data_IF_589934858562
#
_entry.id   IF_589934858562
#
_cell.length_a   1.000
_cell.length_b   1.000
_cell.length_c   1.000
_cell.angle_alpha   90.00
_cell.angle_beta   90.00
_cell.angle_gamma   90.00
#
_symmetry.space_group_name_H-M   'P 1'
#
loop_
_entity.id
_entity.type
_entity.pdbx_description
1 polymer ?
#
# COMPACT_ATOMS: atom_id res chain seq x y z
N UNK A 1 -13.32 -22.35 12.84
CA UNK A 1 -12.11 -22.35 12.31
C UNK A 1 -11.41 -23.39 12.86
N UNK A 2 -10.24 -24.46 12.74
CA UNK A 2 -9.70 -25.26 13.80
C UNK A 2 -8.64 -24.55 14.25
N UNK A 3 -8.01 -24.80 15.58
CA UNK A 3 -7.46 -23.79 15.94
C UNK A 3 -5.77 -23.88 16.19
N UNK A 4 -5.48 -24.21 15.19
CA UNK A 4 -4.27 -24.36 14.67
C UNK A 4 -3.75 -23.05 13.76
N UNK A 5 -5.27 -22.25 12.47
CA UNK A 5 -5.34 -21.69 11.88
C UNK A 5 -5.33 -20.19 12.12
N UNK A 6 -6.06 -20.04 13.63
CA UNK A 6 -5.94 -18.90 14.67
C UNK A 6 -4.60 -18.85 15.07
N UNK A 7 -4.10 -19.65 15.61
CA UNK A 7 -2.74 -19.81 16.28
C UNK A 7 -1.97 -18.89 15.52
N UNK A 8 -1.67 -19.61 13.91
CA UNK A 8 -0.48 -19.25 12.83
C UNK A 8 -1.36 -17.89 12.44
N UNK A 9 -2.30 -17.14 12.40
CA UNK A 9 -2.65 -15.88 12.18
C UNK A 9 -1.74 -15.17 12.91
N UNK A 10 -1.97 -15.22 14.36
CA UNK A 10 -2.11 -14.32 15.24
C UNK A 10 -0.79 -14.68 15.52
N UNK A 11 0.74 -15.50 15.22
CA UNK A 11 1.62 -15.74 15.49
C UNK A 11 2.33 -14.82 14.38
N UNK A 12 1.51 -14.54 12.59
CA UNK A 12 2.08 -13.80 11.80
C UNK A 12 2.00 -13.06 12.18
N UNK A 13 0.82 -11.99 12.50
CA UNK A 13 0.50 -10.67 13.09
C UNK A 13 1.28 -10.48 13.67
N UNK A 14 1.87 -11.06 15.39
CA UNK A 14 2.86 -10.77 16.70
C UNK A 14 4.27 -10.84 16.16
N UNK A 15 4.68 -11.19 14.98
CA UNK A 15 5.97 -10.97 14.22
C UNK A 15 5.52 -9.56 13.75
N UNK A 16 5.24 -9.71 12.88
CA UNK A 16 5.12 -8.91 11.35
C UNK A 16 4.92 -7.33 11.73
N UNK A 17 3.64 -7.20 12.45
CA UNK A 17 3.42 -5.92 13.08
C UNK A 17 4.68 -5.06 14.00
N UNK A 18 5.16 -5.96 14.55
CA UNK A 18 6.32 -4.91 15.61
C UNK A 18 7.78 -4.96 14.35
N UNK A 19 8.16 -5.70 13.52
CA UNK A 19 8.72 -5.74 12.62
C UNK A 19 8.26 -4.74 11.95
N UNK A 20 7.34 -4.69 11.34
CA UNK A 20 6.84 -3.40 10.32
C UNK A 20 7.10 -1.69 10.84
N UNK A 21 6.50 -1.67 12.33
CA UNK A 21 6.69 -0.54 12.99
C UNK A 21 8.16 -0.21 13.26
N UNK A 22 9.18 -0.95 13.66
CA UNK A 22 10.39 -1.19 13.65
C UNK A 22 10.87 -0.59 12.18
N UNK A 23 10.89 -1.02 11.41
CA UNK A 23 11.05 -0.68 9.92
C UNK A 23 10.92 0.76 9.67
N UNK A 24 9.43 0.93 9.78
CA UNK A 24 8.50 2.73 9.85
C UNK A 24 9.27 3.23 10.53
N UNK A 25 9.55 2.99 11.62
CA UNK A 25 10.36 4.28 12.45
C UNK A 25 11.86 4.17 12.19
N UNK A 26 12.93 3.17 11.91
CA UNK A 26 13.87 3.36 11.47
C UNK A 26 14.07 4.09 10.43
N UNK A 27 13.43 3.91 9.35
CA UNK A 27 13.07 4.46 7.81
C UNK A 27 14.60 4.18 7.31
N UNK A 28 14.95 4.58 6.44
CA UNK A 28 16.12 4.24 5.70
C UNK A 28 16.19 3.16 5.16
N UNK A 29 17.63 2.61 4.87
CA UNK A 29 17.50 1.12 4.27
C UNK A 29 16.75 -0.04 4.89
N UNK A 30 16.13 0.20 6.45
CA UNK A 30 15.64 -0.60 6.57
C UNK A 30 14.11 -1.21 5.81
N UNK A 31 13.44 0.08 6.03
CA UNK A 31 12.20 0.39 5.58
C UNK A 31 11.84 -0.33 4.24
N UNK A 32 12.97 0.37 3.60
CA UNK A 32 13.52 -0.02 1.96
C UNK A 32 13.48 -1.53 1.90
N UNK A 33 14.58 -2.02 2.19
CA UNK A 33 14.36 -3.42 2.20
C UNK A 33 13.01 -4.05 2.36
N UNK A 34 12.51 -3.93 3.54
CA UNK A 34 11.51 -4.35 3.33
C UNK A 34 10.52 -3.99 2.78
N UNK A 35 9.95 -3.00 2.24
CA UNK A 35 9.14 -2.90 1.33
C UNK A 35 9.45 -3.04 -0.65
N UNK A 36 10.81 -3.28 -0.51
CA UNK A 36 11.45 -3.70 -1.68
C UNK A 36 11.07 -5.33 -1.63
N UNK A 37 11.45 -6.11 -0.56
CA UNK A 37 11.23 -7.43 -0.36
C UNK A 37 9.48 -7.93 -0.14
N UNK A 38 8.49 -6.69 -0.34
CA UNK A 38 6.70 -6.74 -0.55
C UNK A 38 6.49 -5.97 -1.80
N UNK A 39 7.27 -5.52 -2.81
CA UNK A 39 6.84 -4.92 -3.94
C UNK A 39 7.56 -6.23 -4.60
N UNK A 40 8.55 -6.93 -4.47
CA UNK A 40 9.25 -8.50 -5.13
C UNK A 40 7.75 -9.09 -5.05
N UNK A 41 7.75 -9.42 -3.51
CA UNK A 41 6.25 -10.39 -3.44
C UNK A 41 5.09 -10.36 -4.03
N UNK A 42 4.56 -9.12 -4.10
CA UNK A 42 3.45 -8.52 -4.63
C UNK A 42 3.43 -8.67 -5.99
N UNK A 43 4.28 -8.57 -7.29
CA UNK A 43 4.48 -8.47 -8.58
C UNK A 43 4.99 -10.16 -8.46
N UNK A 44 5.68 -10.85 -8.18
CA UNK A 44 5.24 -12.04 -8.48
C UNK A 44 4.18 -12.80 -8.20
N UNK A 45 3.09 -12.86 -7.63
CA UNK A 45 1.78 -13.05 -7.11
C UNK A 45 0.69 -12.34 -7.88
N UNK A 46 1.25 -11.45 -8.49
CA UNK A 46 0.55 -10.56 -9.36
C UNK A 46 0.32 -11.26 -11.21
N UNK A 47 1.87 -11.56 -10.97
CA UNK A 47 2.27 -12.24 -12.37
C UNK A 47 1.45 -13.71 -12.42
N UNK A 48 1.69 -14.45 -10.84
CA UNK A 48 1.24 -15.69 -11.03
C UNK A 48 -0.62 -15.50 -11.29
N UNK A 49 -1.66 -14.95 -10.50
CA UNK A 49 -2.45 -14.49 -10.82
C UNK A 49 -2.59 -14.25 -12.28
N UNK A 50 -1.96 -13.47 -13.06
CA UNK A 50 -1.87 -13.11 -14.76
C UNK A 50 -1.93 -14.81 -14.90
N UNK A 51 -0.85 -15.62 -15.19
CA UNK A 51 -0.54 -16.77 -15.48
C UNK A 51 -2.00 -17.79 -15.63
N UNK A 52 -2.42 -17.59 -14.42
CA UNK A 52 -3.95 -18.52 -14.12
C UNK A 52 -5.43 -17.88 -15.28
N UNK A 53 -4.85 -16.82 -15.57
CA UNK A 53 -5.71 -15.89 -16.27
C UNK A 53 -5.25 -16.18 -18.12
N UNK A 54 -4.16 -17.28 -17.98
CA UNK A 54 -3.91 -17.19 -19.67
C UNK A 54 -3.04 -16.59 -20.09
N UNK A 55 -2.34 -15.00 -19.34
CA UNK A 55 -1.40 -14.49 -19.69
C UNK A 55 -0.49 -14.96 -18.81
N UNK A 56 0.78 -14.62 -20.25
CA UNK A 56 2.47 -15.06 -19.79
C UNK A 56 3.27 -13.42 -19.65
N UNK A 57 3.16 -13.13 -18.21
CA UNK A 57 4.00 -11.66 -17.88
C UNK A 57 5.69 -11.98 -18.18
N UNK A 58 6.62 -10.97 -18.53
CA UNK A 58 7.99 -11.13 -18.34
C UNK A 58 8.50 -10.77 -17.08
N UNK A 59 8.52 -11.85 -16.21
CA UNK A 59 8.75 -11.56 -14.62
C UNK A 59 9.67 -11.28 -14.18
N UNK A 60 11.18 -11.56 -14.70
CA UNK A 60 12.32 -10.91 -14.29
C UNK A 60 12.05 -9.61 -14.63
N UNK A 61 12.31 -8.52 -15.94
CA UNK A 61 12.56 -7.77 -15.61
C UNK A 61 11.55 -6.53 -14.31
N UNK A 62 10.31 -7.00 -14.82
CA UNK A 62 9.37 -7.00 -13.73
C UNK A 62 8.97 -7.00 -12.06
N UNK A 63 9.82 -8.19 -11.72
CA UNK A 63 9.92 -7.77 -10.58
C UNK A 63 11.22 -7.30 -9.97
N UNK A 64 12.47 -7.67 -10.80
CA UNK A 64 13.17 -6.18 -10.69
C UNK A 64 13.26 -4.89 -10.62
N UNK A 65 12.39 -4.52 -11.56
CA UNK A 65 11.56 -3.20 -11.77
C UNK A 65 11.02 -2.70 -10.36
N UNK A 66 10.00 -3.82 -9.97
CA UNK A 66 9.49 -3.83 -8.68
C UNK A 66 10.06 -3.21 -7.78
N UNK A 67 10.99 -3.74 -7.05
CA UNK A 67 11.52 -4.00 -6.01
C UNK A 67 12.66 -3.40 -5.97
N UNK A 68 13.26 -2.69 -7.28
CA UNK A 68 14.16 -1.58 -7.96
C UNK A 68 13.68 -0.27 -7.47
N UNK A 69 12.25 -0.38 -7.88
CA UNK A 69 11.83 1.25 -7.57
C UNK A 69 12.03 1.82 -5.99
N UNK A 70 11.95 0.25 -5.55
CA UNK A 70 11.66 0.77 -4.19
C UNK A 70 13.02 1.39 -3.33
N UNK A 71 14.01 0.64 -3.86
CA UNK A 71 15.30 0.88 -3.75
C UNK A 71 16.15 1.87 -3.97
N UNK A 72 15.53 2.30 -5.23
CA UNK A 72 15.48 4.12 -5.88
C UNK A 72 14.99 5.26 -4.78
N UNK A 73 14.04 5.13 -4.27
CA UNK A 73 13.04 5.68 -2.96
C UNK A 73 14.36 6.01 -1.95
N UNK A 74 15.09 4.50 -1.39
CA UNK A 74 15.36 4.64 -0.54
C UNK A 74 16.90 5.01 -0.77
N UNK A 75 17.24 4.75 -1.76
CA UNK A 75 18.53 5.76 -2.13
C UNK A 75 18.65 7.10 -2.34
N UNK A 76 17.56 7.50 -2.63
CA UNK A 76 16.93 8.68 -2.56
C UNK A 76 15.85 8.87 -1.81
N UNK A 77 15.23 9.42 -1.23
CA UNK A 77 14.30 9.73 -0.11
C UNK A 77 13.48 10.72 -0.03
N UNK A 78 13.63 11.45 -1.43
CA UNK A 78 13.05 12.76 -1.60
C UNK A 78 12.74 12.73 -3.43
N UNK A 79 11.21 13.02 -3.39
CA UNK A 79 10.90 12.73 -5.17
C UNK A 79 11.18 13.45 -5.63
N UNK A 80 11.80 14.41 -5.34
CA UNK A 80 12.72 15.40 -6.22
C UNK A 80 13.98 14.44 -7.07
N UNK A 81 14.55 14.32 -6.13
CA UNK A 81 15.80 13.35 -6.54
C UNK A 81 15.21 12.11 -7.14
N UNK A 82 14.40 11.46 -7.02
CA UNK A 82 13.90 10.24 -7.23
C UNK A 82 13.54 10.20 -8.29
N UNK A 83 12.71 10.97 -8.97
CA UNK A 83 11.71 11.15 -10.01
C UNK A 83 12.54 10.57 -10.94
N UNK A 84 14.05 11.65 -11.67
CA UNK A 84 14.68 11.23 -13.04
C UNK A 84 14.84 9.46 -12.98
N UNK A 85 15.38 8.91 -11.79
CA UNK A 85 15.74 7.44 -11.63
C UNK A 85 14.33 7.06 -11.95
N UNK A 86 13.37 7.53 -11.25
CA UNK A 86 12.10 6.52 -11.66
C UNK A 86 11.42 6.20 -13.00
N UNK A 87 11.78 7.27 -13.34
CA UNK A 87 11.29 7.51 -15.07
C UNK A 87 11.99 7.18 -15.81
N UNK A 88 13.58 7.18 -15.98
CA UNK A 88 14.09 6.28 -16.64
C UNK A 88 14.24 4.60 -16.80
N UNK A 89 14.36 3.92 -15.12
CA UNK A 89 13.82 2.55 -14.92
C UNK A 89 12.69 2.57 -15.29
N UNK A 90 11.53 3.28 -15.35
CA UNK A 90 10.07 2.73 -15.97
C UNK A 90 10.17 2.99 -17.48
N UNK A 91 10.74 3.75 -18.22
CA UNK A 91 11.44 3.79 -19.79
C UNK A 91 12.12 2.33 -20.12
N UNK A 92 12.86 1.76 -19.53
CA UNK A 92 14.16 0.86 -19.40
C UNK A 92 13.46 -0.48 -19.16
N UNK A 93 11.94 -0.34 -18.45
CA UNK A 93 11.14 -1.65 -18.27
C UNK A 93 10.65 -1.68 -18.89
N UNK A 94 9.89 -0.99 -19.63
CA UNK A 94 8.91 -0.61 -21.09
C UNK A 94 9.46 -1.20 -22.22
N UNK A 95 10.62 -0.59 -22.64
CA UNK A 95 11.48 -1.67 -23.35
C UNK A 95 12.00 -3.00 -23.59
N UNK A 96 12.35 -3.06 -21.98
CA UNK A 96 12.71 -4.59 -21.75
C UNK A 96 11.18 -5.67 -22.29
N UNK A 97 10.32 -4.72 -21.12
CA UNK A 97 8.89 -5.91 -21.34
C UNK A 97 8.61 -5.86 -23.09
N UNK A 98 8.89 -4.67 -24.11
CA UNK A 98 7.90 -5.05 -25.18
C UNK A 98 9.45 -5.92 -26.32
N UNK A 99 10.59 -5.24 -25.88
CA UNK A 99 11.89 -6.63 -26.73
C UNK A 99 11.71 -7.62 -26.17
N UNK A 100 11.43 -8.24 -25.12
CA UNK A 100 11.43 -9.60 -24.30
C UNK A 100 10.27 -10.15 -25.15
N UNK A 101 9.63 -9.59 -25.90
CA UNK A 101 8.35 -10.83 -26.08
C UNK A 101 8.38 -11.28 -27.56
N UNK A 102 9.26 -10.67 -28.25
CA UNK A 102 9.75 -10.70 -29.69
C UNK A 102 10.29 -12.22 -29.37
N UNK A 103 11.58 -12.21 -28.81
CA UNK A 103 11.90 -13.75 -28.38
C UNK A 103 11.57 -14.87 -27.60
N UNK A 104 10.74 -14.34 -26.29
CA UNK A 104 10.13 -15.03 -25.36
C UNK A 104 8.17 -15.58 -25.87
N UNK A 105 8.15 -14.79 -26.53
CA UNK A 105 6.39 -14.91 -26.77
C UNK A 105 6.19 -14.95 -28.11
N UNK A 106 6.50 -14.63 -28.70
CA UNK A 106 6.44 -14.27 -30.44
C UNK A 106 4.56 -14.03 -30.71
N UNK A 107 4.31 -14.05 -31.99
CA UNK A 107 2.96 -13.38 -32.23
C UNK A 107 1.90 -14.68 -31.51
N UNK A 108 2.23 -15.80 -31.30
CA UNK A 108 0.78 -16.75 -30.87
C UNK A 108 0.83 -16.36 -28.84
N UNK A 109 1.96 -15.93 -28.30
CA UNK A 109 2.23 -15.66 -27.29
C UNK A 109 1.72 -14.78 -26.56
N UNK A 110 0.94 -13.84 -27.16
CA UNK A 110 -0.24 -12.64 -26.95
C UNK A 110 1.15 -11.86 -26.39
N UNK A 111 1.17 -11.07 -27.30
CA UNK A 111 3.09 -10.41 -26.64
C UNK A 111 2.13 -8.63 -26.23
N UNK A 112 1.17 -8.54 -26.61
CA UNK A 112 0.28 -7.04 -25.89
C UNK A 112 0.07 -7.16 -24.58
N UNK A 113 -1.18 -8.06 -24.52
CA UNK A 113 -1.53 -8.61 -23.01
C UNK A 113 -0.20 -8.86 -21.80
N UNK A 114 0.80 -9.83 -22.62
CA UNK A 114 2.41 -10.17 -21.89
C UNK A 114 3.03 -8.61 -21.00
N UNK A 115 3.28 -7.81 -22.26
CA UNK A 115 4.02 -6.78 -21.91
C UNK A 115 3.00 -6.05 -21.15
N UNK A 116 1.87 -5.51 -21.42
CA UNK A 116 0.82 -4.73 -20.30
C UNK A 116 1.15 -5.13 -19.00
N UNK A 117 0.94 -6.48 -18.87
CA UNK A 117 0.83 -7.51 -17.78
C UNK A 117 1.96 -6.93 -17.00
N UNK A 118 3.39 -7.30 -17.66
CA UNK A 118 4.45 -7.08 -16.80
C UNK A 118 4.94 -5.26 -16.70
N UNK A 119 4.18 -4.44 -17.09
CA UNK A 119 4.30 -3.20 -17.24
C UNK A 119 3.84 -2.84 -15.67
N UNK A 120 2.24 -3.23 -15.50
CA UNK A 120 1.13 -2.82 -14.62
C UNK A 120 1.72 -3.94 -13.61
N UNK A 121 2.03 -4.98 -13.68
CA UNK A 121 2.31 -5.97 -12.14
C UNK A 121 3.80 -5.21 -11.42
N UNK A 122 4.67 -4.66 -12.18
CA UNK A 122 5.98 -3.80 -11.89
C UNK A 122 5.58 -2.93 -11.12
N UNK A 123 4.96 -1.86 -12.12
CA UNK A 123 4.67 -0.30 -11.65
C UNK A 123 3.59 -0.56 -10.39
N UNK A 124 3.02 -0.94 -10.57
CA UNK A 124 1.71 -1.07 -9.64
C UNK A 124 2.12 -1.48 -7.96
N UNK A 125 3.09 -2.26 -7.59
CA UNK A 125 3.68 -2.70 -6.72
C UNK A 125 4.82 -1.75 -6.08
N UNK A 126 5.88 -1.90 -7.03
CA UNK A 126 7.18 -0.80 -7.26
C UNK A 126 7.04 0.68 -6.98
N UNK A 127 6.47 1.29 -7.26
CA UNK A 127 5.74 3.10 -7.22
C UNK A 127 5.14 3.21 -6.00
N UNK A 128 4.21 2.15 -5.74
CA UNK A 128 2.83 2.57 -4.80
C UNK A 128 3.77 2.58 -3.17
N UNK A 129 4.45 1.34 -3.34
CA UNK A 129 5.39 1.29 -2.03
C UNK A 129 6.90 1.99 -2.20
N UNK A 130 7.26 2.69 -2.84
CA UNK A 130 8.28 4.03 -3.16
C UNK A 130 8.12 5.26 -2.47
N UNK A 131 6.45 5.65 -2.62
CA UNK A 131 6.03 6.71 -1.64
C UNK A 131 5.49 6.40 -0.52
N UNK A 132 5.63 5.07 -0.45
CA UNK A 132 6.12 4.75 1.61
C UNK A 132 7.47 5.74 2.06
N UNK A 133 8.26 5.50 1.33
CA UNK A 133 10.14 5.73 1.38
C UNK A 133 9.56 7.51 1.30
N UNK A 134 9.15 7.85 0.30
CA UNK A 134 9.05 9.85 0.43
C UNK A 134 8.10 10.03 1.67
N UNK A 135 6.95 9.45 1.97
CA UNK A 135 6.19 9.92 3.03
C UNK A 135 6.28 9.64 4.56
N UNK A 136 7.66 8.93 4.38
CA UNK A 136 8.73 8.76 5.91
C UNK A 136 9.43 9.66 5.42
N UNK A 137 9.83 10.59 4.35
CA UNK A 137 11.22 10.86 4.66
C UNK A 137 11.03 12.41 4.18
N UNK A 138 10.18 12.75 3.49
CA UNK A 138 9.86 14.04 2.20
C UNK A 138 9.30 15.49 3.31
N UNK A 139 8.72 14.84 4.18
CA UNK A 139 8.60 16.00 5.40
C UNK A 139 9.04 16.16 6.82
N UNK A 140 9.98 15.12 7.04
CA UNK A 140 10.77 15.19 7.63
C UNK A 140 11.18 16.69 8.21
N UNK A 141 11.96 16.99 7.11
CA UNK A 141 12.50 18.76 7.51
C UNK A 141 11.99 19.67 7.92
N UNK A 142 10.21 19.70 7.55
CA UNK A 142 9.19 20.41 8.24
C UNK A 142 9.28 20.60 9.83
N UNK A 143 9.73 19.55 10.33
CA UNK A 143 9.37 19.49 11.96
C UNK A 143 10.80 19.63 12.57
N UNK A 144 11.71 19.44 11.58
CA UNK A 144 13.63 19.39 11.81
C UNK A 144 13.75 20.72 13.15
N UNK A 145 14.57 19.89 14.19
CA UNK A 145 14.87 21.13 15.30
C UNK A 145 13.63 20.95 16.40
N UNK A 146 12.38 20.65 15.66
CA UNK A 146 11.14 20.95 16.78
C UNK A 146 11.14 20.44 17.85
N UNK A 147 10.55 21.43 18.93
CA UNK A 147 10.00 20.63 20.34
C UNK A 147 8.84 19.99 20.35
N UNK A 148 9.10 18.56 20.24
CA UNK A 148 7.53 17.49 19.83
C UNK A 148 7.22 17.58 21.18
N UNK A 149 5.79 17.87 21.03
CA UNK A 149 4.66 17.33 22.22
C UNK A 149 4.55 16.26 22.99
N UNK A 150 5.04 14.82 21.95
CA UNK A 150 5.05 13.81 22.18
C UNK A 150 5.21 13.04 23.56
N UNK A 151 5.01 12.24 23.94
CA UNK A 151 5.30 11.81 25.09
C UNK A 151 6.53 10.31 24.96
N UNK A 152 7.34 11.06 25.83
CA UNK A 152 8.68 10.36 26.41
C UNK A 152 9.38 9.76 25.24
N UNK A 153 9.57 8.40 25.00
CA UNK A 153 10.31 7.93 23.66
C UNK A 153 10.01 8.36 22.35
N UNK A 154 8.83 8.72 22.08
CA UNK A 154 7.99 8.99 20.43
C UNK A 154 8.36 10.28 20.34
N UNK A 155 8.99 11.26 21.47
CA UNK A 155 9.52 12.73 21.20
C UNK A 155 10.79 12.77 20.00
N UNK A 156 10.95 11.85 19.12
CA UNK A 156 11.76 12.18 18.14
C UNK A 156 11.33 12.26 16.43
N UNK A 157 12.37 13.13 15.85
CA UNK A 157 12.29 13.26 14.62
C UNK A 157 12.06 11.52 13.79
N UNK A 158 12.44 10.52 14.14
CA UNK A 158 11.96 9.04 13.72
C UNK A 158 10.92 8.84 13.53
N UNK A 159 10.26 9.34 14.61
CA UNK A 159 8.54 9.40 15.43
C UNK A 159 7.75 9.91 14.18
N UNK A 160 8.10 11.45 14.29
CA UNK A 160 7.32 12.55 13.22
C UNK A 160 7.58 11.81 11.94
N UNK A 161 8.51 11.24 11.42
CA UNK A 161 8.25 10.93 9.97
C UNK A 161 7.60 9.55 10.02
N UNK A 162 7.66 8.82 10.67
CA UNK A 162 6.73 7.52 11.23
C UNK A 162 5.22 7.75 10.73
N UNK A 163 4.85 9.35 12.27
CA UNK A 163 3.48 9.18 11.90
C UNK A 163 2.76 9.69 10.37
N UNK A 164 3.66 9.94 9.79
CA UNK A 164 2.92 10.61 8.18
C UNK A 164 2.54 8.92 7.99
N UNK A 165 3.00 8.01 7.68
CA UNK A 165 2.90 6.60 7.41
C UNK A 165 1.83 5.78 8.00
N UNK A 166 2.12 5.99 9.42
CA UNK A 166 0.68 5.57 10.31
C UNK A 166 -0.28 5.53 10.04
N UNK A 167 -0.39 7.67 9.84
CA UNK A 167 -1.75 8.16 9.41
C UNK A 167 -2.37 7.05 8.46
N UNK A 168 -1.77 6.73 6.66
CA UNK A 168 -2.38 5.89 5.86
C UNK A 168 -2.35 4.96 6.38
N UNK A 169 -2.12 4.17 7.10
CA UNK A 169 -1.84 2.43 7.73
C UNK A 169 -3.19 2.79 8.66
N UNK A 170 -3.58 3.42 9.87
CA UNK A 170 -4.31 3.43 10.33
C UNK A 170 -5.99 4.06 10.69
N UNK A 171 -6.01 5.14 9.03
CA UNK A 171 -6.90 5.25 8.41
C UNK A 171 -7.70 4.09 8.07
N UNK A 172 -6.78 3.54 7.02
CA UNK A 172 -7.43 2.31 6.60
C UNK A 172 -7.15 0.78 7.07
N UNK A 173 -7.38 0.93 8.46
CA UNK A 173 -7.65 -0.15 9.45
C UNK A 173 -8.92 0.10 10.01
N UNK A 174 -8.87 1.75 10.69
CA UNK A 174 -9.81 2.10 11.29
C UNK A 174 -11.46 1.74 9.86
N UNK A 175 -11.32 2.29 8.73
CA UNK A 175 -12.04 1.91 7.38
C UNK A 175 -12.33 0.35 7.66
N UNK A 176 -11.88 -0.38 7.65
CA UNK A 176 -11.91 -1.47 7.30
C UNK A 176 -12.42 -2.09 8.67
N UNK A 177 -12.43 -1.87 9.79
CA UNK A 177 -12.71 -2.33 11.13
C UNK A 177 -14.24 -1.59 10.91
N UNK A 178 -14.67 -0.40 10.66
CA UNK A 178 -16.08 0.06 10.96
C UNK A 178 -16.65 -0.53 9.47
N UNK A 179 -16.03 -0.46 8.53
CA UNK A 179 -17.06 -0.95 7.70
C UNK A 179 -17.57 -2.47 7.91
N UNK A 180 -16.14 -3.25 8.61
CA UNK A 180 -16.51 -4.60 8.80
C UNK A 180 -17.50 -5.05 9.67
N UNK A 181 -17.50 -4.15 11.06
CA UNK A 181 -18.62 -4.29 12.10
C UNK A 181 -19.93 -3.90 11.58
N UNK A 182 -20.32 -3.01 10.93
CA UNK A 182 -21.37 -2.00 10.82
C UNK A 182 -21.79 -2.94 9.13
N UNK A 183 -21.35 -3.20 8.40
CA UNK A 183 -21.67 -3.80 8.07
C UNK A 183 -22.29 -5.74 7.76
N UNK A 184 -21.41 -6.37 9.01
CA UNK A 184 -21.97 -7.40 9.40
C UNK A 184 -23.61 -6.94 10.36
N UNK A 185 -23.82 -6.40 10.82
CA UNK A 185 -24.57 -6.33 11.81
C UNK A 185 -25.81 -5.22 10.89
N UNK A 186 -25.70 -4.65 9.94
CA UNK A 186 -26.76 -3.60 9.50
C UNK A 186 -26.79 -3.71 8.31
N UNK A 187 -25.64 -4.53 7.95
CA UNK A 187 -25.74 -4.38 6.15
C UNK A 187 -26.56 -5.29 5.11
N UNK A 188 -27.77 -5.06 4.91
CA UNK A 188 -28.70 -5.23 3.87
C UNK A 188 -28.23 -5.66 2.15
N UNK A 189 -27.76 -4.60 2.23
CA UNK A 189 -27.61 -4.28 0.56
C UNK A 189 -25.98 -4.33 -0.28
N UNK A 190 -25.35 -5.52 -0.50
CA UNK A 190 -24.74 -5.58 -0.76
C UNK A 190 -23.72 -4.54 -1.87
N UNK A 191 -22.50 -4.22 -1.73
CA UNK A 191 -22.03 -3.33 -2.43
C UNK A 191 -21.44 -3.56 -4.06
N UNK A 192 -20.99 -4.96 -4.09
CA UNK A 192 -20.72 -5.26 -5.48
C UNK A 192 -20.38 -6.53 -5.53
N UNK A 193 -22.04 -7.44 -5.61
CA UNK A 193 -22.29 -8.83 -5.07
C UNK A 193 -20.73 -9.80 -6.10
N UNK A 194 -20.62 -9.59 -7.10
CA UNK A 194 -20.01 -10.16 -8.05
C UNK A 194 -18.61 -10.47 -7.59
N UNK A 195 -18.20 -9.61 -7.26
CA UNK A 195 -16.50 -8.93 -6.71
C UNK A 195 -16.26 -9.47 -5.51
N UNK A 196 -17.25 -9.02 -4.32
CA UNK A 196 -16.70 -8.98 -3.18
C UNK A 196 -18.22 -9.42 -2.72
N UNK A 197 -18.68 -10.40 -2.22
CA UNK A 197 -20.06 -10.87 -1.79
C UNK A 197 -20.17 -10.13 -0.28
N UNK A 198 -19.23 -10.25 0.22
CA UNK A 198 -18.96 -9.66 1.75
C UNK A 198 -18.97 -8.72 1.95
N UNK A 199 -19.28 -7.13 0.87
CA UNK A 199 -18.94 -5.80 1.53
C UNK A 199 -20.45 -5.75 1.12
N UNK A 200 -20.64 -4.15 2.15
CA UNK A 200 -21.91 -3.59 2.00
C UNK A 200 -21.94 -2.08 2.15
N UNK A 201 -23.31 -1.55 1.26
CA UNK A 201 -23.10 -0.22 1.32
C UNK A 201 -23.33 0.51 2.63
N UNK A 202 -23.48 -0.31 4.02
CA UNK A 202 -23.29 0.51 5.06
C UNK A 202 -22.63 0.62 5.76
N UNK A 203 -21.83 -0.33 5.38
CA UNK A 203 -20.43 -1.06 5.38
C UNK A 203 -19.46 -0.33 4.70
N UNK A 204 -19.45 0.27 3.58
CA UNK A 204 -18.61 1.30 3.15
C UNK A 204 -18.92 2.67 4.07
N UNK A 205 -19.96 3.50 3.78
CA UNK A 205 -20.73 4.44 4.63
C UNK A 205 -20.25 4.37 6.23
N UNK A 206 -20.36 2.93 6.85
CA UNK A 206 -19.52 3.51 7.80
C UNK A 206 -17.98 3.51 8.35
N UNK A 207 -17.46 2.43 7.10
CA UNK A 207 -16.26 2.73 7.41
C UNK A 207 -15.34 4.07 6.78
N UNK A 208 -15.84 5.00 5.32
CA UNK A 208 -15.81 6.29 5.51
C UNK A 208 -15.98 7.10 6.31
N UNK A 209 -17.12 6.68 7.27
CA UNK A 209 -17.36 7.95 8.23
C UNK A 209 -16.05 7.65 9.87
N UNK A 210 -15.95 6.48 9.76
CA UNK A 210 -14.41 6.12 10.63
C UNK A 210 -13.05 6.70 9.87
N UNK A 211 -13.32 6.27 8.98
CA UNK A 211 -11.66 6.93 8.17
C UNK A 211 -11.59 8.35 8.24
N UNK A 212 -12.75 9.47 8.36
CA UNK A 212 -13.32 10.98 8.61
C UNK A 212 -12.32 10.85 10.24
N UNK A 213 -13.35 10.18 10.93
CA UNK A 213 -12.93 10.68 12.05
C UNK A 213 -11.38 10.14 12.85
N UNK A 214 -11.40 9.18 12.26
CA UNK A 214 -10.22 8.58 12.76
C UNK A 214 -9.03 9.94 11.99
N UNK A 215 -8.72 10.29 10.86
CA UNK A 215 -7.90 11.25 9.68
C UNK A 215 -8.38 12.71 10.86
N UNK A 216 -9.08 13.15 11.01
CA UNK A 216 -9.32 14.64 12.05
C UNK A 216 -8.78 14.22 13.06
N UNK A 217 -9.22 13.53 14.01
CA UNK A 217 -8.41 13.17 15.47
C UNK A 217 -6.78 12.50 15.71
N UNK A 218 -6.73 11.96 14.68
CA UNK A 218 -5.08 11.71 14.68
C UNK A 218 -4.26 13.22 14.14
N UNK A 219 -4.79 13.69 12.95
CA UNK A 219 -4.38 15.11 12.83
C UNK A 219 -4.28 15.80 13.63
N UNK A 220 -5.20 16.42 14.70
CA UNK A 220 -5.76 16.89 15.55
C UNK A 220 -4.36 17.00 17.02
N UNK A 221 -4.10 15.39 17.31
CA UNK A 221 -3.87 14.96 18.27
C UNK A 221 -2.12 14.44 17.86
N UNK A 222 -2.09 14.12 17.09
CA UNK A 222 -0.73 13.11 16.70
C UNK A 222 0.15 14.21 15.91
N UNK A 223 -0.33 14.77 14.46
CA UNK A 223 0.44 15.59 13.54
C UNK A 223 0.79 17.02 14.18
N UNK A 224 -0.61 16.98 14.50
CA UNK A 224 0.12 19.24 15.16
C UNK A 224 0.26 18.80 16.58
N UNK A 225 -0.78 18.06 17.69
CA UNK A 225 -0.40 18.36 18.78
C UNK A 225 1.08 17.62 19.21
N UNK A 226 1.21 16.38 18.54
CA UNK A 226 2.79 15.77 19.14
C UNK A 226 4.00 16.40 17.93
N UNK A 227 3.32 17.02 17.02
CA UNK A 227 4.73 16.83 16.22
C UNK A 227 4.86 18.23 15.61
N UNK A 228 3.68 18.70 15.28
CA UNK A 228 4.08 20.83 15.23
C UNK A 228 3.80 20.77 13.41
N UNK A 229 3.01 19.36 12.38
CA UNK A 229 3.17 19.54 11.48
C UNK A 229 1.71 20.80 10.89
N UNK A 230 1.22 21.57 11.56
CA UNK A 230 0.23 22.16 11.25
C UNK A 230 -1.24 22.05 10.35
N UNK A 231 -1.17 20.79 9.99
CA UNK A 231 -2.15 20.54 9.13
C UNK A 231 -3.58 20.66 9.41
N UNK A 232 -4.12 20.91 10.84
CA UNK A 232 -5.43 20.96 11.18
C UNK A 232 -6.36 20.01 10.86
N UNK A 233 -7.20 19.75 11.86
CA UNK A 233 -8.21 18.24 12.00
C UNK A 233 -9.22 18.26 10.76
N UNK A 234 -9.35 19.73 10.07
CA UNK A 234 -10.55 19.68 8.95
C UNK A 234 -9.97 18.78 8.01
N UNK A 235 -8.50 19.03 7.51
CA UNK A 235 -7.77 18.72 6.78
C UNK A 235 -7.46 17.23 6.96
N UNK A 236 -6.92 16.90 7.92
CA UNK A 236 -6.60 15.62 8.61
C UNK A 236 -8.00 15.06 8.26
N UNK A 237 -9.45 15.52 8.57
CA UNK A 237 -10.67 14.68 7.97
C UNK A 237 -10.54 14.72 6.54
N UNK A 238 -10.27 15.55 6.10
CA UNK A 238 -10.55 15.39 4.15
C UNK A 238 -9.46 13.78 3.93
N UNK A 239 -8.50 14.45 4.49
CA UNK A 239 -7.03 13.02 4.14
C UNK A 239 -8.03 11.88 4.37
N UNK A 240 -8.65 11.75 5.44
CA UNK A 240 -9.06 10.61 5.80
C UNK A 240 -10.10 10.07 5.08
N UNK A 241 -10.77 10.85 4.60
CA UNK A 241 -11.73 10.60 3.11
C UNK A 241 -11.11 10.12 2.15
N UNK A 242 -10.34 10.98 1.76
CA UNK A 242 -9.36 10.34 0.67
C UNK A 242 -8.85 8.61 0.53
N UNK A 243 -7.87 9.04 2.06
CA UNK A 243 -7.57 7.73 1.59
C UNK A 243 -8.41 6.15 2.33
N UNK A 244 -9.76 6.68 2.97
CA UNK A 244 -10.80 5.81 2.95
C UNK A 244 -11.66 5.02 1.97
N UNK A 245 -11.57 5.84 0.97
CA UNK A 245 -12.30 6.18 -0.44
C UNK A 245 -10.95 4.91 -1.24
N UNK A 246 -10.38 5.49 -1.64
CA UNK A 246 -9.16 4.85 -2.15
C UNK A 246 -8.79 3.45 -1.82
N UNK A 247 -8.43 3.36 -0.28
CA UNK A 247 -8.38 1.69 0.32
C UNK A 247 -9.67 1.05 0.19
N UNK A 248 -11.08 1.37 -0.04
CA UNK A 248 -11.98 0.57 -0.54
C UNK A 248 -12.33 0.51 -2.19
N UNK A 249 -11.25 1.22 -2.54
CA UNK A 249 -11.31 1.04 -4.06
C UNK A 249 -9.97 -0.04 -4.76
N UNK A 250 -8.60 0.29 -3.92
CA UNK A 250 -7.89 -0.81 -4.11
C UNK A 250 -8.48 -2.00 -3.57
N UNK A 251 -9.01 -2.59 -2.18
CA UNK A 251 -9.41 -3.95 -2.01
C UNK A 251 -10.51 -4.36 -3.26
N UNK A 252 -11.35 -3.95 -3.50
CA UNK A 252 -12.00 -4.23 -4.74
C UNK A 252 -11.45 -4.45 -5.94
N UNK A 253 -10.08 -3.66 -5.95
CA UNK A 253 -9.33 -3.94 -7.48
C UNK A 253 -8.61 -4.88 -7.44
N UNK A 254 -7.86 -5.33 -5.96
CA UNK A 254 -7.54 -6.94 -6.26
C UNK A 254 -8.60 -7.84 -6.75
N UNK A 255 -9.41 -7.64 -5.72
CA UNK A 255 -10.68 -8.65 -5.82
C UNK A 255 -10.96 -8.70 -7.51
N UNK A 256 -11.56 -8.10 -7.96
CA UNK A 256 -11.26 -8.34 -9.28
C UNK A 256 -10.48 -9.01 -9.91
N UNK A 257 -9.46 -8.88 -9.78
CA UNK A 257 -8.15 -9.22 -10.46
C UNK A 257 -8.36 -10.84 -10.10
N UNK A 258 -8.20 -11.23 -8.99
CA UNK A 258 -8.49 -13.07 -8.04
C UNK A 258 -9.52 -13.21 -8.91
N UNK A 259 -10.75 -12.99 -9.11
CA UNK A 259 -11.62 -13.63 -9.64
C UNK A 259 -11.55 -13.88 -10.48
N UNK A 260 -10.89 -12.66 -11.67
CA UNK A 260 -10.94 -13.19 -13.04
C UNK A 260 -9.54 -14.33 -13.31
N UNK A 261 -8.33 -14.51 -12.44
CA UNK A 261 -7.65 -15.34 -12.00
C UNK A 261 -8.60 -16.98 -11.40
N UNK A 262 -9.77 -16.79 -11.08
CA UNK A 262 -10.41 -17.60 -10.82
C UNK A 262 -9.78 -18.54 -9.12
N UNK A 263 -9.54 -17.53 -8.42
CA UNK A 263 -9.03 -17.47 -7.18
C UNK A 263 -9.39 -16.82 -6.18
N UNK A 264 -9.42 -17.07 -4.87
CA UNK A 264 -9.72 -15.81 -3.83
C UNK A 264 -8.43 -15.31 -3.19
N UNK A 265 -7.65 -16.11 -2.61
CA UNK A 265 -6.02 -15.29 -2.72
C UNK A 265 -5.02 -15.37 -3.50
N UNK A 266 -4.51 -14.49 -3.12
CA UNK A 266 -3.21 -14.45 -4.56
C UNK A 266 -2.06 -15.14 -4.23
N UNK A 267 -2.08 -15.65 -3.04
CA UNK A 267 -0.94 -16.38 -2.77
C UNK A 267 -0.99 -17.15 -1.49
N UNK A 268 0.07 -17.85 -1.27
CA UNK A 268 0.02 -18.72 0.49
C UNK A 268 1.39 -18.68 1.28
N UNK A 269 2.01 -17.15 0.87
CA UNK A 269 3.27 -16.94 1.94
C UNK A 269 2.98 -17.17 3.41
N UNK A 270 1.72 -16.33 3.84
CA UNK A 270 1.68 -16.26 5.59
C UNK A 270 0.63 -17.26 5.55
N UNK A 271 0.65 -18.17 6.72
CA UNK A 271 -0.21 -19.19 6.67
C UNK A 271 -1.45 -18.55 7.21
N UNK A 272 -2.46 -19.29 6.67
CA UNK A 272 -3.94 -19.14 6.97
C UNK A 272 -4.12 -17.32 7.09
N UNK A 273 -3.19 -16.58 6.01
CA UNK A 273 -3.47 -15.30 5.76
C UNK A 273 -3.16 -14.60 3.97
N UNK A 274 -2.98 -15.79 3.57
CA UNK A 274 -3.25 -15.73 1.82
C UNK A 274 -2.02 -14.82 1.70
N UNK A 275 -1.69 -14.33 0.42
CA UNK A 275 -0.25 -13.64 -0.28
C UNK A 275 0.05 -12.60 0.56
N UNK A 276 0.89 -12.23 0.33
CA UNK A 276 1.61 -10.15 0.98
C UNK A 276 0.73 -9.75 -0.23
N UNK A 277 0.09 -9.55 -1.50
CA UNK A 277 -0.83 -8.92 -2.07
C UNK A 277 -2.12 -8.73 -1.08
N UNK A 278 -2.80 -9.57 -1.13
CA UNK A 278 -3.98 -9.71 -0.18
C UNK A 278 -3.99 -9.17 1.63
N UNK A 279 -2.80 -9.16 1.63
CA UNK A 279 -2.80 -7.67 2.93
C UNK A 279 -2.31 -6.42 2.49
N UNK A 280 -1.92 -5.95 1.89
CA UNK A 280 -1.62 -4.72 1.23
C UNK A 280 -2.10 -4.11 0.36
N UNK A 281 -3.55 -4.85 -0.04
CA UNK A 281 -4.80 -4.61 -1.22
C UNK A 281 -5.25 -2.95 -1.27
N UNK A 282 -5.70 -2.45 -0.33
CA UNK A 282 -5.94 -1.24 0.12
C UNK A 282 -4.49 -0.24 0.46
N UNK A 283 -3.41 -0.94 0.78
CA UNK A 283 -2.09 -0.10 1.12
C UNK A 283 -1.44 0.73 0.27
N UNK A 284 -1.57 -0.64 -1.32
CA UNK A 284 -0.83 0.48 -2.56
C UNK A 284 -1.94 1.35 -3.00
N UNK A 285 -2.94 1.77 -2.53
CA UNK A 285 -3.51 2.95 -2.93
C UNK A 285 -3.60 4.04 -2.43
N UNK A 286 -3.67 3.58 -0.93
CA UNK A 286 -3.68 3.90 0.61
C UNK A 286 -2.41 5.38 0.47
N UNK A 287 -1.56 4.73 0.33
CA UNK A 287 0.10 4.82 0.78
C UNK A 287 0.25 6.39 -0.42
N UNK A 288 -0.12 6.13 -2.05
CA UNK A 288 0.55 7.47 -2.70
C UNK A 288 -0.90 8.66 -2.65
N UNK A 289 -1.97 7.95 -2.30
CA UNK A 289 -2.89 9.37 -2.13
C UNK A 289 -2.59 10.30 -0.80
N UNK A 290 -2.14 9.41 0.21
CA UNK A 290 -2.05 10.01 1.53
C UNK A 290 -0.53 10.99 0.92
N UNK A 291 0.46 10.04 0.37
CA UNK A 291 1.27 11.36 -0.18
C UNK A 291 1.23 12.54 -0.43
N UNK A 292 0.56 12.59 -1.26
CA UNK A 292 -0.18 13.64 -2.50
C UNK A 292 -0.98 14.44 -1.76
N UNK A 293 -1.57 14.35 -0.79
CA UNK A 293 -2.08 14.89 -0.02
C UNK A 293 -1.59 15.74 1.03
N UNK A 294 -1.11 14.90 1.78
CA UNK A 294 0.02 15.60 2.58
C UNK A 294 1.54 16.45 1.77
N UNK A 295 1.48 16.14 0.16
CA UNK A 295 2.39 17.07 -0.59
C UNK A 295 1.27 18.50 -0.34
N UNK A 296 0.20 18.52 -1.07
CA UNK A 296 -0.51 19.46 -1.20
C UNK A 296 -1.00 20.38 -0.33
N UNK A 297 -0.86 19.74 0.78
CA UNK A 297 -1.45 20.20 1.91
C UNK A 297 -0.71 20.62 3.08
N UNK A 298 0.51 20.40 3.15
CA UNK A 298 2.09 20.48 4.04
C UNK A 298 2.84 21.40 3.10
N UNK A 299 2.89 21.16 1.80
CA UNK A 299 4.08 21.78 1.25
C UNK A 299 3.61 23.12 0.36
#
# INVERSE_FOLDING_TARGET
>A
MPKSELGQRVAVAAIGIPVAIAAIVAGGWYLGVLLAAVALGSALELFRLAERSGIRPVKVPGAAFAAGSVLIAAWRPSIEEAALPLFVSAVVLVLLAAGAVVWVRGVDGRPLPSSATTVLGAIFPGWTLAHGMFLRHDFTAMVEGASYGAPGFLATEAWAGAALVVFSVGVTWINDTCAYFAGRKWGRRKLIPTVSPGKTVVGAVAGLAGAVAVGAAYAAVVLDGWYGFGLGWAAGAAGGLLVGVVALIGDLAESVIKREAGVKDSGNLFPGHGGVLDRLDALFFAIPVAYWFFWVSLG
#
